data_IF_833517708314
#
_entry.id   IF_833517708314
#
_cell.length_a   1.000
_cell.length_b   1.000
_cell.length_c   1.000
_cell.angle_alpha   90.00
_cell.angle_beta   90.00
_cell.angle_gamma   90.00
#
_symmetry.space_group_name_H-M   'P 1'
#
loop_
_entity.id
_entity.type
_entity.pdbx_description
1 polymer ?
#
# COMPACT_ATOMS: atom_id res chain seq x y z
N UNK A 1 -8.47 19.73 -19.46
CA UNK A 1 -8.86 18.54 -18.19
C UNK A 1 -7.82 17.21 -19.02
N UNK A 2 -7.43 16.49 -17.94
CA UNK A 2 -6.55 15.36 -18.87
C UNK A 2 -7.60 14.58 -19.48
N UNK A 3 -9.00 14.87 -19.19
CA UNK A 3 -9.85 14.08 -20.23
C UNK A 3 -10.76 15.02 -21.89
N UNK A 4 -10.37 16.38 -20.93
CA UNK A 4 -10.49 16.71 -22.65
C UNK A 4 -9.26 16.56 -23.42
N UNK A 5 -7.95 16.49 -23.10
CA UNK A 5 -7.03 15.89 -24.29
C UNK A 5 -7.00 14.96 -24.43
N UNK A 6 -7.50 13.71 -23.85
CA UNK A 6 -8.20 12.60 -24.20
C UNK A 6 -9.28 12.64 -25.70
N UNK A 7 -10.27 13.51 -25.70
CA UNK A 7 -11.79 13.67 -26.58
C UNK A 7 -10.56 14.26 -27.61
N UNK A 8 -9.85 15.24 -27.35
CA UNK A 8 -9.49 15.92 -28.37
C UNK A 8 -8.17 15.24 -29.39
N UNK A 9 -7.84 13.78 -28.85
CA UNK A 9 -6.94 13.22 -29.60
C UNK A 9 -7.44 11.99 -29.95
N UNK A 10 -9.04 11.74 -29.89
CA UNK A 10 -9.78 10.74 -30.54
C UNK A 10 -9.18 9.26 -29.96
N UNK A 11 -8.57 8.98 -28.55
CA UNK A 11 -7.89 8.01 -28.01
C UNK A 11 -9.48 6.81 -27.58
N UNK A 12 -9.11 5.95 -28.36
CA UNK A 12 -10.25 4.69 -27.51
C UNK A 12 -10.47 4.25 -26.58
N UNK A 13 -9.17 4.12 -25.94
CA UNK A 13 -8.39 3.47 -24.55
C UNK A 13 -7.45 4.48 -23.74
N UNK A 14 -7.63 4.75 -22.70
CA UNK A 14 -7.00 5.65 -22.01
C UNK A 14 -7.24 5.58 -20.20
N UNK A 15 -5.69 5.86 -19.60
CA UNK A 15 -6.60 5.65 -18.53
C UNK A 15 -5.88 7.53 -17.58
N UNK A 16 -6.48 7.89 -16.98
CA UNK A 16 -6.17 9.07 -16.38
C UNK A 16 -6.38 9.01 -14.62
N UNK A 17 -5.28 8.62 -13.98
CA UNK A 17 -5.33 8.39 -12.58
C UNK A 17 -4.18 9.39 -12.37
N UNK A 18 -4.35 10.25 -10.72
CA UNK A 18 -3.74 10.72 -10.04
C UNK A 18 -3.25 9.67 -9.51
N UNK A 19 -1.92 9.30 -9.07
CA UNK A 19 -1.17 8.29 -8.65
C UNK A 19 -0.21 8.59 -7.62
N UNK A 20 0.53 8.55 -6.64
CA UNK A 20 1.54 8.61 -5.75
C UNK A 20 2.27 6.88 -5.89
N UNK A 21 2.97 7.08 -6.94
CA UNK A 21 3.69 5.80 -6.81
C UNK A 21 4.67 5.54 -5.86
N UNK A 22 5.26 6.66 -5.24
CA UNK A 22 6.22 6.11 -4.12
C UNK A 22 5.39 5.42 -2.92
N UNK A 23 4.19 5.64 -2.50
CA UNK A 23 3.10 5.17 -2.09
C UNK A 23 2.41 3.48 -2.48
N UNK A 24 2.06 3.62 -3.99
CA UNK A 24 1.53 2.49 -4.57
C UNK A 24 2.31 1.45 -5.22
N UNK A 25 3.51 1.90 -5.78
CA UNK A 25 4.47 0.96 -5.66
C UNK A 25 4.92 -0.19 -4.92
N UNK A 26 5.30 0.14 -3.58
CA UNK A 26 5.40 -0.17 -2.54
C UNK A 26 4.63 -1.30 -2.09
N UNK A 27 3.19 -0.90 -2.03
CA UNK A 27 2.18 -1.71 -1.71
C UNK A 27 1.81 -2.77 -2.83
N UNK A 28 1.48 -2.53 -3.98
CA UNK A 28 1.37 -3.26 -5.35
C UNK A 28 2.38 -4.60 -5.17
N UNK A 29 3.90 -4.20 -4.87
CA UNK A 29 4.70 -4.98 -5.50
C UNK A 29 4.83 -6.11 -4.53
N UNK A 30 4.60 -5.82 -3.45
CA UNK A 30 5.08 -6.49 -1.70
C UNK A 30 4.78 -7.90 -1.87
N UNK A 31 3.65 -8.49 -2.76
CA UNK A 31 3.58 -9.69 -3.09
C UNK A 31 4.18 -10.28 -3.92
N UNK A 32 4.52 -10.07 -4.91
CA UNK A 32 5.44 -10.15 -6.03
C UNK A 32 6.01 -9.12 -6.73
N UNK A 33 7.25 -9.14 -7.76
CA UNK A 33 7.23 -8.40 -8.88
C UNK A 33 6.41 -8.10 -9.81
N UNK A 34 5.65 -6.45 -10.14
CA UNK A 34 4.90 -6.28 -11.21
C UNK A 34 5.71 -6.10 -12.57
N UNK A 35 5.52 -6.69 -13.43
CA UNK A 35 6.07 -6.69 -14.81
C UNK A 35 5.11 -5.80 -15.47
N UNK A 36 3.99 -5.56 -15.11
CA UNK A 36 2.76 -4.23 -15.63
C UNK A 36 2.94 -3.29 -15.10
N UNK A 37 4.33 -2.95 -14.23
CA UNK A 37 4.26 -1.10 -13.79
C UNK A 37 5.77 -1.35 -13.36
N UNK A 38 6.90 -1.96 -13.80
CA UNK A 38 8.22 -2.27 -13.68
C UNK A 38 8.86 -1.41 -14.14
N UNK A 39 8.39 -1.09 -15.57
CA UNK A 39 9.02 -0.26 -16.24
C UNK A 39 8.84 1.03 -16.21
N UNK A 40 8.06 1.52 -15.85
CA UNK A 40 8.02 2.79 -15.50
C UNK A 40 8.62 3.59 -14.71
N UNK A 41 9.12 4.94 -14.84
CA UNK A 41 10.54 5.11 -14.28
C UNK A 41 10.06 5.95 -13.11
N UNK A 42 8.94 6.59 -12.62
CA UNK A 42 8.36 6.61 -11.19
C UNK A 42 8.34 5.49 -10.58
N UNK A 43 8.00 4.87 -10.89
CA UNK A 43 8.40 2.52 -9.91
C UNK A 43 9.20 2.69 -9.96
N UNK A 44 10.25 2.37 -10.37
CA UNK A 44 11.75 2.42 -10.33
C UNK A 44 12.36 3.24 -9.49
N UNK A 45 12.03 4.84 -9.59
CA UNK A 45 12.41 5.81 -8.66
C UNK A 45 11.38 5.02 -7.30
N UNK A 46 10.53 5.10 -7.15
CA UNK A 46 9.79 4.82 -5.97
C UNK A 46 10.15 3.48 -4.89
N UNK A 47 10.62 2.62 -5.91
CA UNK A 47 11.45 1.26 -5.74
C UNK A 47 12.95 1.50 -4.89
N UNK A 48 13.67 2.24 -5.92
CA UNK A 48 14.70 2.44 -5.53
C UNK A 48 15.33 3.66 -4.31
N UNK A 49 14.29 4.23 -4.22
CA UNK A 49 14.30 4.77 -2.78
C UNK A 49 14.58 3.98 -1.52
N UNK A 50 15.44 4.18 -0.88
CA UNK A 50 14.98 3.21 0.43
C UNK A 50 13.75 3.93 1.07
N UNK A 51 13.02 3.19 1.80
CA UNK A 51 11.61 3.82 1.94
C UNK A 51 11.80 4.91 2.43
N UNK A 52 11.92 5.90 2.22
CA UNK A 52 11.91 7.48 3.00
C UNK A 52 10.88 7.07 3.86
N UNK A 53 11.39 7.16 5.14
CA UNK A 53 10.79 6.73 5.93
C UNK A 53 9.84 7.26 6.13
N UNK A 54 8.03 6.68 6.17
CA UNK A 54 6.86 7.69 6.91
C UNK A 54 7.19 8.26 8.31
N UNK A 55 7.75 9.11 7.94
CA UNK A 55 8.67 10.14 9.22
C UNK A 55 9.04 9.22 10.41
N UNK A 56 9.82 8.80 11.24
CA UNK A 56 9.94 8.29 12.41
C UNK A 56 8.99 7.18 13.14
N UNK A 57 7.46 7.56 12.72
CA UNK A 57 6.23 6.92 13.49
C UNK A 57 6.49 5.32 12.71
N UNK A 58 6.65 5.15 11.62
CA UNK A 58 6.16 3.95 11.02
C UNK A 58 6.86 2.74 11.19
N UNK A 59 8.66 3.41 11.97
CA UNK A 59 9.55 2.33 12.65
C UNK A 59 9.53 2.30 13.47
N UNK A 60 8.52 3.44 14.42
CA UNK A 60 8.47 3.19 16.02
C UNK A 60 6.97 2.11 15.96
N UNK A 61 5.96 2.20 15.13
CA UNK A 61 4.98 1.78 15.55
C UNK A 61 5.43 0.07 14.97
N UNK A 62 6.32 -0.15 14.04
CA UNK A 62 6.90 -1.29 13.38
C UNK A 62 7.38 -2.26 14.68
N UNK A 63 8.11 -1.41 15.08
CA UNK A 63 8.64 -1.82 16.34
C UNK A 63 8.00 -2.55 17.58
N UNK A 64 7.12 -1.35 18.15
CA UNK A 64 6.08 -1.73 18.86
C UNK A 64 5.11 -2.95 18.74
N UNK A 65 4.99 -3.00 17.41
CA UNK A 65 4.05 -4.34 16.87
C UNK A 65 5.33 -5.78 17.02
N UNK A 66 6.21 -5.59 17.20
CA UNK A 66 7.42 -6.62 16.95
C UNK A 66 7.19 -7.03 18.95
N UNK A 67 7.18 -6.20 19.39
CA UNK A 67 7.61 -6.22 20.83
C UNK A 67 6.28 -6.24 21.35
N UNK A 68 5.22 -6.87 20.69
CA UNK A 68 3.90 -7.22 21.47
C UNK A 68 3.66 -8.70 20.51
N UNK A 69 4.27 -8.98 19.67
CA UNK A 69 4.26 -10.00 18.85
C UNK A 69 5.15 -11.26 19.13
N UNK A 70 6.10 -10.67 19.77
CA UNK A 70 7.64 -11.74 20.27
C UNK A 70 7.42 -12.53 21.29
N UNK A 71 6.61 -12.08 22.72
CA UNK A 71 6.39 -12.91 23.39
C UNK A 71 4.98 -13.83 22.97
N UNK A 72 4.44 -13.73 22.14
CA UNK A 72 2.88 -14.95 21.83
C UNK A 72 3.75 -16.00 21.40
N UNK A 73 3.02 -17.34 21.31
CA UNK A 73 3.21 -18.22 20.63
C UNK A 73 2.53 -18.30 19.04
N UNK A 74 2.88 -18.78 18.67
CA UNK A 74 2.46 -18.34 16.92
C UNK A 74 1.80 -18.32 16.34
N UNK A 75 0.70 -19.45 17.14
CA UNK A 75 -0.84 -19.20 16.82
C UNK A 75 -1.57 -17.43 17.15
N UNK A 76 -0.97 -17.45 18.27
CA UNK A 76 -1.56 -16.40 18.85
C UNK A 76 -1.16 -15.30 18.20
N UNK A 77 0.15 -14.80 17.38
CA UNK A 77 0.47 -13.72 16.99
C UNK A 77 -0.43 -13.80 15.58
N UNK A 78 -0.74 -14.66 14.86
CA UNK A 78 -1.90 -14.72 13.67
C UNK A 78 -2.76 -13.87 14.45
N UNK A 79 -3.10 -15.03 14.96
CA UNK A 79 -4.76 -14.08 15.36
C UNK A 79 -4.76 -12.41 15.90
N UNK A 80 -4.03 -12.05 16.63
CA UNK A 80 -3.56 -10.59 16.78
C UNK A 80 -3.54 -9.75 15.38
N UNK A 81 -2.28 -10.60 14.44
CA UNK A 81 -2.25 -9.95 13.46
C UNK A 81 -3.40 -9.66 12.50
N UNK A 82 -4.59 -10.80 12.30
CA UNK A 82 -5.43 -11.30 11.69
C UNK A 82 -6.63 -9.95 11.82
N UNK A 83 -6.61 -9.81 13.66
CA UNK A 83 -7.56 -8.55 13.79
C UNK A 83 -7.20 -7.59 13.35
N UNK A 84 -5.57 -7.19 13.57
CA UNK A 84 -5.13 -5.79 13.21
C UNK A 84 -5.50 -5.77 11.89
N UNK A 85 -5.43 -6.69 10.73
CA UNK A 85 -5.14 -6.14 9.12
C UNK A 85 -7.33 -6.10 9.05
N UNK A 86 -7.39 -6.62 9.83
CA UNK A 86 -9.30 -6.65 9.78
C UNK A 86 -9.87 -5.19 10.30
N UNK A 87 -9.31 -4.91 11.25
CA UNK A 87 -9.76 -3.40 11.81
C UNK A 87 -9.02 -2.51 10.74
N UNK A 88 -8.11 -2.50 10.25
CA UNK A 88 -7.46 -1.39 9.38
C UNK A 88 -8.61 -1.42 8.00
N UNK A 89 -8.74 -2.63 7.49
CA UNK A 89 -9.65 -3.33 6.37
C UNK A 89 -11.02 -2.53 6.27
N UNK A 90 -11.81 -2.65 7.69
CA UNK A 90 -13.54 -2.32 7.90
C UNK A 90 -12.84 -0.59 7.91
N UNK A 91 -11.76 0.08 8.66
CA UNK A 91 -11.40 1.91 8.68
C UNK A 91 -11.42 2.37 7.38
N UNK A 92 -10.67 1.75 6.25
CA UNK A 92 -10.21 1.75 5.06
C UNK A 92 -11.86 1.71 4.09
N UNK A 93 -12.61 0.52 4.08
CA UNK A 93 -14.09 0.12 3.67
C UNK A 93 -14.95 1.16 4.31
N UNK A 94 -14.52 1.49 5.26
CA UNK A 94 -15.64 2.55 5.92
C UNK A 94 -17.11 2.02 6.75
N UNK A 95 -16.57 0.29 7.45
CA UNK A 95 -16.84 -0.52 8.23
C UNK A 95 -17.17 0.13 9.51
N UNK A 96 -17.78 0.05 10.55
CA UNK A 96 -17.68 0.28 11.95
C UNK A 96 -16.95 -0.14 12.91
N UNK A 97 -16.47 -2.17 12.30
CA UNK A 97 -15.81 -3.11 12.88
C UNK A 97 -14.95 -4.12 12.25
N UNK A 98 -14.23 -4.79 12.49
CA UNK A 98 -14.26 -5.81 11.27
C UNK A 98 -14.71 -6.95 11.60
N UNK A 99 -15.95 -7.35 12.14
CA UNK A 99 -16.47 -8.14 11.99
C UNK A 99 -18.42 -7.53 11.55
N UNK A 100 -18.13 -6.49 11.34
CA UNK A 100 -19.21 -5.75 10.67
C UNK A 100 -20.05 -6.61 9.27
#
# INVERSE_FOLDING_TARGET
>A
TGLQQVLDHDETVTVVADIDWDRFATVFTSARPSPLIGELPEVRAALAAEPATAGTGAEETSSALRDRLEPLPAAERTRVLVDLVRTHAAAVLGHGSPDA
#
